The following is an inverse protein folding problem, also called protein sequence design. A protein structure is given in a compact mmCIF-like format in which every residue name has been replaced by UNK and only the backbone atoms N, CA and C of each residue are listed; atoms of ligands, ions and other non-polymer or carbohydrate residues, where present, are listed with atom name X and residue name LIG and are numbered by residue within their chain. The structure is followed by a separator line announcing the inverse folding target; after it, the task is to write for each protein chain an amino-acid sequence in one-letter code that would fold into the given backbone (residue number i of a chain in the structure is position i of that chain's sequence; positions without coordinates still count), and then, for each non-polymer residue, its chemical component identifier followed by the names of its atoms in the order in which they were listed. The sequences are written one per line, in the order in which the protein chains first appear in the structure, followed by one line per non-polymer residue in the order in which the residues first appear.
data_IF_940357289455
#
_entry.id   IF_940357289455
#
_cell.length_a   1.000
_cell.length_b   1.000
_cell.length_c   1.000
_cell.angle_alpha   90.00
_cell.angle_beta   90.00
_cell.angle_gamma   90.00
#
_symmetry.space_group_name_H-M   'P 1'
#
loop_
_entity.id
_entity.type
_entity.pdbx_description
1 polymer ?
#
# COMPACT_ATOMS: atom_id res chain seq x y z
N UNK A 1 -23.27 6.27 -2.48
CA UNK A 1 -22.83 7.08 -2.21
C UNK A 1 -21.41 6.96 -3.22
N UNK A 2 -20.58 7.91 -3.88
CA UNK A 2 -18.90 7.78 -3.70
C UNK A 2 -18.16 7.43 -3.06
N UNK A 3 -17.20 6.70 -3.40
CA UNK A 3 -15.78 6.28 -2.44
C UNK A 3 -14.75 7.84 -2.57
N UNK A 4 -14.59 8.33 -1.47
CA UNK A 4 -13.17 9.50 -1.12
C UNK A 4 -11.84 8.29 -1.10
N UNK A 5 -11.06 9.30 -2.07
CA UNK A 5 -9.67 9.01 -1.74
C UNK A 5 -9.14 10.24 -1.47
N UNK A 6 -8.39 11.22 -0.42
CA UNK A 6 -7.46 12.15 -0.09
C UNK A 6 -6.50 11.89 -0.04
N UNK A 7 -6.18 13.08 -0.77
CA UNK A 7 -4.01 12.58 -0.73
C UNK A 7 -3.53 13.51 0.72
N UNK A 8 -2.57 13.17 1.43
CA UNK A 8 -2.51 12.86 3.12
C UNK A 8 -1.19 12.94 2.44
N UNK A 9 -0.19 13.39 2.74
CA UNK A 9 1.24 13.76 3.58
C UNK A 9 1.65 14.47 4.66
N UNK A 10 1.25 14.91 4.96
CA UNK A 10 1.23 15.95 6.42
C UNK A 10 0.12 15.09 7.76
N UNK A 11 0.72 14.77 8.85
CA UNK A 11 -0.12 14.61 9.81
C UNK A 11 -1.74 15.27 9.83
N UNK A 12 -1.37 16.76 9.94
CA UNK A 12 -1.88 18.01 10.50
C UNK A 12 -3.28 17.72 9.10
N UNK A 13 -2.91 17.15 7.63
CA UNK A 13 -3.83 17.33 6.42
C UNK A 13 -4.73 15.44 6.26
N UNK A 14 -3.86 14.65 7.42
CA UNK A 14 -4.56 13.56 7.67
C UNK A 14 -5.47 14.07 8.74
N UNK A 15 -5.13 14.42 9.81
CA UNK A 15 -6.06 15.16 10.90
C UNK A 15 -7.56 15.43 10.27
N UNK A 16 -6.89 16.72 9.31
CA UNK A 16 -8.75 17.53 8.57
C UNK A 16 -9.17 16.69 7.79
N UNK A 17 -8.43 15.93 6.91
CA UNK A 17 -9.36 14.48 6.25
C UNK A 17 -9.91 13.92 7.46
N UNK A 18 -9.83 13.18 8.42
CA UNK A 18 -10.23 12.53 9.16
C UNK A 18 -11.69 13.29 10.13
N UNK A 19 -11.28 14.18 10.56
CA UNK A 19 -12.44 15.09 11.23
C UNK A 19 -13.48 15.52 10.25
N UNK A 20 -13.11 15.38 8.77
CA UNK A 20 -14.08 15.39 7.22
C UNK A 20 -15.26 14.58 7.56
N UNK A 21 -14.37 13.39 7.78
CA UNK A 21 -15.14 11.96 7.01
C UNK A 21 -16.24 11.85 8.75
N UNK A 22 -15.68 12.01 10.03
CA UNK A 22 -16.31 11.99 11.38
C UNK A 22 -17.42 13.02 11.36
N UNK A 23 -17.32 14.34 10.90
CA UNK A 23 -18.43 15.16 10.64
C UNK A 23 -19.66 15.14 9.48
N UNK A 24 -19.15 14.31 8.65
CA UNK A 24 -20.14 13.84 7.48
C UNK A 24 -20.50 12.60 8.29
N UNK A 25 -20.18 11.17 8.63
CA UNK A 25 -20.83 10.00 9.44
C UNK A 25 -21.58 10.08 10.30
N UNK A 26 -21.40 11.45 11.05
CA UNK A 26 -22.61 12.30 12.37
C UNK A 26 -23.85 11.99 11.58
N UNK A 27 -23.60 12.93 10.42
CA UNK A 27 -24.51 13.42 9.91
C UNK A 27 -25.57 12.67 8.83
N UNK A 28 -24.57 11.78 8.06
CA UNK A 28 -24.69 10.66 6.82
C UNK A 28 -24.93 9.35 7.24
N UNK A 29 -24.76 9.02 8.50
CA UNK A 29 -24.37 7.37 8.88
C UNK A 29 -23.77 6.42 7.12
N UNK A 30 -22.61 5.81 7.25
CA UNK A 30 -22.51 5.04 5.80
C UNK A 30 -21.88 4.33 6.72
N UNK A 31 -21.97 2.96 6.83
CA UNK A 31 -21.16 1.84 7.57
C UNK A 31 -19.70 1.24 6.45
N UNK A 32 -20.08 1.08 5.41
CA UNK A 32 -19.50 -0.03 4.45
C UNK A 32 -18.79 1.52 3.64
N UNK A 33 -18.63 2.44 4.24
CA UNK A 33 -17.79 4.16 3.51
C UNK A 33 -16.57 3.43 2.51
N UNK A 34 -15.37 3.58 3.36
CA UNK A 34 -14.39 2.93 2.96
C UNK A 34 -13.93 4.02 2.29
N UNK A 35 -13.66 5.05 2.97
CA UNK A 35 -12.92 6.57 2.35
C UNK A 35 -11.54 6.61 2.84
N UNK A 36 -10.96 6.89 2.09
CA UNK A 36 -9.03 6.52 1.97
C UNK A 36 -8.74 8.01 2.05
N UNK A 37 -7.53 7.69 3.17
CA UNK A 37 -6.43 8.56 3.27
C UNK A 37 -5.30 8.14 2.03
N UNK A 38 -4.97 8.74 1.47
CA UNK A 38 -4.14 8.43 -0.28
C UNK A 38 -2.72 9.32 0.59
N UNK A 39 -1.70 8.35 0.17
CA UNK A 39 -0.01 8.01 0.83
C UNK A 39 -0.17 8.39 2.15
N UNK A 40 -0.55 8.06 3.07
CA UNK A 40 -0.66 8.21 4.75
C UNK A 40 1.60 8.40 4.90
N UNK A 41 1.63 9.23 4.86
CA UNK A 41 2.89 9.60 4.41
C UNK A 41 3.88 9.75 6.01
N UNK A 42 3.30 10.84 6.93
CA UNK A 42 3.05 11.16 8.42
C UNK A 42 2.25 10.76 9.09
N UNK A 43 1.41 9.67 8.88
CA UNK A 43 0.38 9.64 9.52
C UNK A 43 0.49 8.76 11.04
N UNK A 44 -0.41 9.78 12.40
CA UNK A 44 0.64 8.86 13.17
C UNK A 44 -0.45 7.50 13.67
N UNK A 45 0.44 6.66 14.61
CA UNK A 45 -0.41 5.87 15.08
C UNK A 45 -2.29 6.13 16.03
N UNK A 46 -1.96 7.51 16.18
CA UNK A 46 -3.63 8.13 17.37
C UNK A 46 -4.52 8.31 16.28
N UNK A 47 -4.05 8.68 15.00
CA UNK A 47 -5.13 8.99 13.78
C UNK A 47 -5.31 7.69 13.00
N UNK A 48 -3.95 6.38 12.82
CA UNK A 48 -4.75 5.06 12.84
C UNK A 48 -6.06 4.66 13.40
N UNK A 49 -5.83 4.79 14.55
CA UNK A 49 -6.80 4.28 15.63
C UNK A 49 -8.37 5.31 15.13
N UNK A 50 -8.39 6.26 15.21
CA UNK A 50 -9.10 7.18 14.62
C UNK A 50 -9.94 6.54 13.23
N UNK A 51 -9.03 6.32 12.01
CA UNK A 51 -9.31 5.75 11.07
C UNK A 51 -9.63 4.55 11.37
N UNK A 52 -9.24 3.84 12.16
CA UNK A 52 -10.13 2.15 12.41
C UNK A 52 -11.57 2.43 12.86
N UNK A 53 -12.08 3.38 13.96
CA UNK A 53 -13.16 3.56 14.57
C UNK A 53 -14.24 4.20 13.30
N UNK A 54 -13.79 5.01 12.69
CA UNK A 54 -14.83 5.79 11.62
C UNK A 54 -15.06 4.65 10.75
N UNK A 55 -13.92 3.68 10.46
CA UNK A 55 -14.35 2.38 9.28
C UNK A 55 -13.45 3.12 7.98
N UNK A 56 -12.59 4.08 8.00
CA UNK A 56 -11.80 4.44 6.98
C UNK A 56 -10.93 3.79 6.33
N UNK A 57 -9.71 3.82 5.26
CA UNK A 57 -8.99 2.82 4.72
C UNK A 57 -7.81 3.92 4.66
N UNK A 58 -6.36 3.15 4.37
CA UNK A 58 -5.39 3.67 4.18
C UNK A 58 -4.67 3.44 2.99
N UNK A 59 -4.16 4.21 1.91
CA UNK A 59 -3.12 3.49 0.61
C UNK A 59 -2.03 4.77 1.00
N UNK A 60 -0.99 4.02 1.12
CA UNK A 60 0.48 3.96 1.83
C UNK A 60 0.99 3.89 0.61
N UNK A 61 2.03 4.91 0.73
CA UNK A 61 2.72 5.34 -0.36
C UNK A 61 4.24 4.57 -0.15
N UNK A 62 4.39 2.95 -0.13
CA UNK A 62 5.40 2.74 0.28
C UNK A 62 6.73 3.06 -0.73
N UNK A 63 6.38 3.01 -1.95
CA UNK A 63 8.01 3.98 -3.22
C UNK A 63 8.40 4.93 -1.92
N UNK A 64 7.86 5.61 -1.70
CA UNK A 64 8.35 6.71 -1.13
C UNK A 64 9.89 6.74 -0.15
N UNK A 65 9.79 5.62 0.40
CA UNK A 65 11.19 4.79 1.10
C UNK A 65 11.92 5.10 0.18
N UNK A 66 11.92 4.23 -0.84
CA UNK A 66 13.11 4.41 -1.77
C UNK A 66 13.83 5.36 -2.69
N UNK A 67 12.55 6.24 -2.86
CA UNK A 67 13.05 7.20 -3.78
C UNK A 67 13.14 8.10 -3.18
N UNK A 68 12.92 8.85 -1.99
CA UNK A 68 12.95 9.86 -1.34
C UNK A 68 12.73 9.82 0.14
N UNK A 69 13.14 8.87 0.38
CA UNK A 69 13.56 8.28 2.12
C UNK A 69 14.67 8.68 2.70
N UNK A 70 15.95 8.99 1.63
CA UNK A 70 17.00 9.77 2.44
C UNK A 70 16.82 11.53 2.14
N UNK A 71 16.26 12.23 1.09
CA UNK A 71 15.53 13.78 1.09
C UNK A 71 14.68 13.96 2.26
N UNK A 72 13.84 12.73 2.72
CA UNK A 72 12.92 13.53 3.61
C UNK A 72 13.65 13.00 5.17
N UNK A 73 14.88 12.27 5.39
CA UNK A 73 15.80 12.10 6.52
C UNK A 73 16.13 13.16 6.73
N UNK A 74 17.05 14.12 5.16
CA UNK A 74 17.72 14.99 5.54
C UNK A 74 17.37 16.42 5.36
N UNK A 75 16.39 16.84 5.09
CA UNK A 75 15.57 18.01 4.69
C UNK A 75 14.39 18.19 4.56
N UNK A 76 13.78 17.36 4.54
CA UNK A 76 12.11 17.66 4.58
C UNK A 76 11.32 17.66 6.33
N UNK A 77 11.66 16.30 6.88
CA UNK A 77 11.03 15.68 8.03
C UNK A 77 11.98 15.63 9.38
N UNK A 78 12.99 15.47 8.93
CA UNK A 78 13.85 14.95 9.80
C UNK A 78 14.46 13.62 10.12
N UNK A 79 15.41 13.06 10.69
CA UNK A 79 15.66 11.94 10.93
C UNK A 79 14.48 10.99 11.78
N UNK A 80 14.17 10.81 12.85
CA UNK A 80 13.27 10.79 13.80
C UNK A 80 11.81 10.76 12.71
N UNK A 81 11.19 11.65 12.09
CA UNK A 81 9.89 11.59 11.33
C UNK A 81 10.16 10.80 10.17
N UNK A 82 11.46 10.57 9.51
CA UNK A 82 11.45 10.14 8.47
C UNK A 82 11.68 7.98 9.04
N UNK A 83 12.28 8.06 9.87
CA UNK A 83 11.83 6.82 10.54
C UNK A 83 10.28 6.42 10.76
N UNK A 84 9.76 6.82 11.26
CA UNK A 84 8.10 6.64 11.32
C UNK A 84 7.44 6.83 9.92
N UNK A 85 7.59 7.08 8.85
CA UNK A 85 7.00 7.75 7.20
C UNK A 85 6.33 6.75 7.02
N UNK A 86 5.71 6.24 6.37
CA UNK A 86 4.84 5.13 5.44
C UNK A 86 4.61 4.29 6.23
N UNK A 87 3.98 4.29 7.71
CA UNK A 87 3.60 3.60 9.05
C UNK A 87 2.81 2.02 8.78
N UNK A 88 3.65 1.29 7.78
CA UNK A 88 2.42 0.06 7.29
C UNK A 88 1.92 -0.66 8.38
N UNK A 89 3.29 -1.28 9.24
CA UNK A 89 2.82 -2.09 10.13
C UNK A 89 2.45 -1.71 11.10
N UNK A 90 2.33 -0.42 11.64
CA UNK A 90 1.38 0.43 12.77
C UNK A 90 0.19 0.29 11.88
N UNK A 91 -0.02 1.09 10.57
CA UNK A 91 -1.52 0.49 10.01
C UNK A 91 -2.31 -1.11 10.52
N UNK A 92 -1.32 -2.09 10.13
CA UNK A 92 -1.74 -3.31 10.34
C UNK A 92 -2.17 -3.62 11.71
N UNK A 93 -0.94 -3.06 12.90
CA UNK A 93 -1.44 -3.06 14.15
C UNK A 93 -2.87 -2.82 14.72
N UNK A 94 -2.69 -1.28 14.39
CA UNK A 94 -4.13 -0.55 14.94
C UNK A 94 -5.29 -1.63 13.87
N UNK A 95 -4.90 -2.38 13.00
CA UNK A 95 -6.04 -3.06 12.52
C UNK A 95 -6.81 -2.13 10.89
N UNK A 96 -6.47 -1.15 10.94
CA UNK A 96 -7.05 -0.76 10.05
C UNK A 96 -6.68 -1.25 8.57
N UNK A 97 -7.56 -0.79 7.38
CA UNK A 97 -7.82 -1.74 6.15
C UNK A 97 -6.42 -0.86 4.85
N UNK A 98 -5.88 -1.70 4.87
CA UNK A 98 -4.86 -0.50 4.02
C UNK A 98 -4.44 -1.49 2.65
N UNK A 99 -3.81 -0.55 1.89
CA UNK A 99 -2.98 -0.52 0.57
C UNK A 99 -1.56 -0.25 0.59
N UNK A 100 -0.98 -0.76 -1.13
CA UNK A 100 0.49 0.17 -1.20
C UNK A 100 0.69 0.31 -2.59
N UNK A 101 0.93 1.44 -2.88
CA UNK A 101 1.08 1.86 -4.05
C UNK A 101 2.28 2.64 -4.78
N UNK A 102 2.50 2.72 -6.07
CA UNK A 102 3.49 3.39 -6.67
C UNK A 102 3.34 4.65 -7.26
N UNK A 103 2.04 4.95 -6.78
CA UNK A 103 1.76 6.35 -7.64
C UNK A 103 2.00 6.77 -9.08
N UNK A 104 1.91 5.71 -9.54
CA UNK A 104 2.32 5.79 -11.07
C UNK A 104 1.64 6.89 -11.74
N UNK A 105 2.25 7.96 -12.76
CA UNK A 105 3.50 7.68 -13.18
C UNK A 105 4.45 8.66 -12.19
N UNK A 106 4.46 8.82 -10.85
CA UNK A 106 5.22 9.86 -10.00
C UNK A 106 6.36 8.59 -9.74
N UNK A 107 6.29 7.11 -9.65
CA UNK A 107 7.09 6.77 -9.55
C UNK A 107 6.93 5.28 -10.71
N UNK A 108 7.72 4.61 -11.03
CA UNK A 108 7.44 3.50 -12.18
C UNK A 108 6.35 1.99 -11.89
N UNK A 109 5.70 1.64 -12.49
CA UNK A 109 4.53 1.06 -12.31
C UNK A 109 5.97 -0.49 -12.01
N UNK A 110 5.50 -1.42 -10.76
CA UNK A 110 5.97 -2.25 -10.41
C UNK A 110 5.66 -3.10 -8.80
N UNK A 111 4.81 -3.79 -8.90
CA UNK A 111 4.22 -4.41 -7.48
C UNK A 111 5.07 -5.23 -6.58
N UNK A 112 6.15 -6.08 -7.39
CA UNK A 112 6.95 -6.61 -6.41
C UNK A 112 8.12 -5.71 -5.90
N UNK A 113 8.14 -4.23 -7.13
CA UNK A 113 8.97 -3.51 -6.39
C UNK A 113 8.28 -2.71 -4.98
N UNK A 114 6.98 -2.57 -4.85
CA UNK A 114 6.25 -1.61 -3.98
C UNK A 114 6.48 -2.56 -3.09
N UNK A 115 6.31 -3.83 -3.25
CA UNK A 115 6.22 -4.96 -1.88
C UNK A 115 7.71 -4.83 -1.54
N UNK A 116 8.62 -5.25 -2.20
CA UNK A 116 10.08 -4.80 -1.64
C UNK A 116 10.09 -3.57 -0.86
N UNK A 117 9.64 -2.20 -1.14
CA UNK A 117 9.66 -1.18 -0.48
C UNK A 117 9.39 -1.09 0.86
N UNK A 118 8.20 -1.63 1.10
CA UNK A 118 7.49 -2.15 2.38
C UNK A 118 8.17 -3.26 3.30
N UNK A 119 8.53 -3.93 2.05
CA UNK A 119 9.10 -5.24 3.36
C UNK A 119 10.62 -5.05 3.65
N UNK A 120 11.26 -3.81 2.85
CA UNK A 120 12.84 -3.95 3.50
C UNK A 120 12.80 -2.76 3.64
N UNK A 121 11.91 -1.22 3.43
CA UNK A 121 12.31 -0.39 4.13
C UNK A 121 14.09 0.04 3.54
N UNK A 122 14.04 -0.20 2.27
CA UNK A 122 15.41 0.59 1.83
C UNK A 122 15.55 1.50 0.85
N UNK A 123 16.23 2.57 1.45
CA UNK A 123 16.53 3.90 0.63
C UNK A 123 17.03 3.86 -0.24
N UNK A 124 17.01 4.72 -1.33
CA UNK A 124 18.37 4.42 -2.91
C UNK A 124 19.47 4.60 -1.72
N UNK A 125 20.25 4.97 -1.10
CA UNK A 125 21.40 4.94 -0.81
C UNK A 125 21.81 3.44 0.30
N UNK A 126 21.00 2.57 0.45
CA UNK A 126 20.91 1.19 0.92
C UNK A 126 20.34 1.35 2.62
N UNK A 127 20.35 2.96 3.42
CA UNK A 127 20.22 3.28 4.54
C UNK A 127 18.45 1.96 4.56
N UNK A 128 18.58 1.92 5.69
CA UNK A 128 16.67 1.21 6.26
C UNK A 128 16.36 1.99 7.13
N UNK A 129 15.15 2.78 6.67
CA UNK A 129 14.47 3.83 7.43
C UNK A 129 13.23 3.07 8.38
N UNK A 130 13.16 2.91 9.61
CA UNK A 130 12.31 2.24 10.68
C UNK A 130 11.85 0.94 10.52
N UNK A 131 13.02 0.04 11.05
CA UNK A 131 12.75 -1.35 11.01
C UNK A 131 11.46 -1.94 12.00
N UNK A 132 10.50 -0.99 12.72
CA UNK A 132 9.62 -1.21 13.67
C UNK A 132 8.21 -1.62 12.35
N UNK A 133 8.75 -0.63 11.34
CA UNK A 133 7.56 -0.62 10.12
C UNK A 133 7.34 -1.38 9.31
N UNK A 134 8.54 -2.54 8.76
CA UNK A 134 8.53 -3.52 7.64
C UNK A 134 7.00 -4.33 7.93
N UNK A 135 6.37 -4.67 7.16
CA UNK A 135 5.48 -5.87 6.59
C UNK A 135 6.27 -6.99 6.15
N UNK A 136 5.71 -8.20 6.86
CA UNK A 136 6.28 -9.28 6.18
C UNK A 136 5.48 -9.46 4.55
N UNK A 137 5.96 -10.47 3.66
CA UNK A 137 5.60 -10.63 2.45
C UNK A 137 4.32 -10.95 1.94
N UNK A 138 3.82 -11.74 2.81
CA UNK A 138 2.59 -12.08 3.01
C UNK A 138 1.59 -11.06 3.23
N UNK A 139 2.00 -9.97 4.03
CA UNK A 139 0.83 -8.85 4.29
C UNK A 139 0.97 -7.76 3.03
N UNK A 140 2.66 -7.79 2.74
CA UNK A 140 2.56 -6.66 1.47
C UNK A 140 1.99 -7.36 0.29
N UNK A 141 2.22 -8.72 0.00
CA UNK A 141 1.21 -9.45 -0.95
C UNK A 141 -0.50 -9.17 -0.50
N UNK A 142 -1.38 -8.88 0.29
CA UNK A 142 -2.24 -9.26 0.55
C UNK A 142 -2.92 -7.57 0.34
N UNK A 143 -1.87 -6.62 0.81
CA UNK A 143 -2.00 -5.49 0.49
C UNK A 143 -2.17 -4.67 -1.12
N UNK A 144 -1.35 -5.43 -1.95
CA UNK A 144 -1.31 -4.92 -3.03
C UNK A 144 -2.60 -6.22 -4.26
N UNK A 145 -3.23 -6.83 -3.68
CA UNK A 145 -4.28 -8.10 -3.71
C UNK A 145 -5.40 -7.82 -3.60
N UNK A 146 -6.09 -9.07 -2.59
CA UNK A 146 -7.39 -8.45 -1.59
C UNK A 146 -7.44 -7.23 -1.35
N UNK A 147 -6.33 -6.37 -0.12
CA UNK A 147 -6.25 -5.44 0.18
C UNK A 147 -7.12 -4.12 -1.10
N UNK A 148 -6.12 -4.02 -2.26
CA UNK A 148 -6.95 -3.24 -2.87
C UNK A 148 -7.61 -3.37 -3.60
N UNK A 149 -8.63 -4.52 -3.97
CA UNK A 149 -9.83 -4.89 -3.97
C UNK A 149 -10.80 -4.13 -2.96
N UNK A 150 -10.61 -4.16 -1.85
CA UNK A 150 -11.31 -4.10 -0.39
C UNK A 150 -11.15 -3.00 -0.56
N UNK A 151 -10.45 -1.91 -0.95
CA UNK A 151 -10.26 -0.60 -0.56
C UNK A 151 -11.71 0.30 -1.80
N UNK A 152 -11.77 -0.47 -3.29
CA UNK A 152 -12.32 -0.62 -3.90
C UNK A 152 -13.59 -1.21 -4.28
N UNK A 153 -13.74 -1.35 -3.21
CA UNK A 153 -15.65 -2.68 -3.07
C UNK A 153 -15.36 -3.24 -4.46
N UNK A 154 -14.31 -4.11 -4.76
CA UNK A 154 -13.82 -5.37 -5.91
C UNK A 154 -13.69 -6.61 -5.00
N UNK A 155 -13.51 -6.67 -3.46
CA UNK A 155 -13.19 -8.25 -3.13
C UNK A 155 -14.51 -9.16 -3.43
N UNK A 156 -15.19 -8.79 -4.17
CA UNK A 156 -16.30 -9.57 -3.94
C UNK A 156 -15.57 -10.87 -5.43
N UNK A 157 -15.20 -10.01 -6.12
CA UNK A 157 -15.12 -9.99 -7.87
C UNK A 157 -13.81 -10.44 -7.91
N UNK A 158 -12.44 -9.66 -7.76
CA UNK A 158 -11.08 -9.83 -8.05
C UNK A 158 -10.07 -9.59 -6.83
N UNK A 159 -9.17 -9.79 -6.82
CA UNK A 159 -8.07 -9.50 -5.22
C UNK A 159 -7.72 -11.10 -4.95
N UNK A 160 -8.27 -12.26 -4.83
CA UNK A 160 -7.79 -13.60 -4.66
C UNK A 160 -8.63 -14.76 -5.47
N UNK A 161 -7.87 -15.40 -5.89
CA UNK A 161 -8.24 -16.89 -6.28
C UNK A 161 -8.77 -17.51 -5.61
N UNK A 162 -10.31 -17.70 -5.72
CA UNK A 162 -11.65 -18.36 -5.58
C UNK A 162 -12.27 -18.23 -6.26
N UNK A 163 -13.05 -19.56 -5.90
CA UNK A 163 -14.30 -19.93 -7.07
C UNK A 163 -15.44 -18.96 -6.69
N UNK A 164 -15.71 -18.34 -7.81
CA UNK A 164 -16.77 -16.89 -8.43
C UNK A 164 -16.67 -15.70 -8.73
N UNK A 165 -14.93 -15.60 -8.27
CA UNK A 165 -14.00 -14.25 -8.43
C UNK A 165 -13.67 -14.41 -10.04
N UNK A 166 -13.13 -13.44 -10.65
CA UNK A 166 -12.38 -12.97 -12.28
C UNK A 166 -10.88 -14.20 -11.81
N UNK A 167 -10.76 -14.84 -12.74
CA UNK A 167 -9.60 -15.68 -13.41
C UNK A 167 -8.58 -14.22 -13.85
N UNK A 168 -7.81 -13.62 -12.84
CA UNK A 168 -7.13 -12.52 -12.60
C UNK A 168 -5.84 -12.75 -11.59
N UNK A 169 -4.81 -12.91 -12.79
CA UNK A 169 -3.46 -13.48 -11.96
C UNK A 169 -2.62 -13.09 -12.58
N UNK A 170 -0.96 -13.10 -11.84
CA UNK A 170 -0.11 -13.05 -12.35
C UNK A 170 0.66 -14.26 -12.36
N UNK A 171 1.35 -14.85 -13.28
CA UNK A 171 2.71 -15.88 -13.30
C UNK A 171 3.63 -15.62 -13.15
N UNK A 172 4.69 -16.09 -11.51
CA UNK A 172 6.17 -15.26 -11.48
C UNK A 172 7.12 -16.44 -11.69
N UNK A 173 8.15 -16.23 -11.98
CA UNK A 173 9.14 -17.04 -12.13
C UNK A 173 9.72 -17.60 -10.74
N UNK A 174 9.58 -17.06 -9.41
CA UNK A 174 9.70 -17.53 -8.02
C UNK A 174 8.59 -17.38 -7.17
N UNK A 175 8.85 -18.20 -6.13
CA UNK A 175 7.53 -17.96 -5.54
C UNK A 175 7.91 -16.74 -4.63
N UNK A 176 6.94 -15.61 -4.26
CA UNK A 176 7.90 -14.16 -3.55
C UNK A 176 7.74 -14.75 -2.21
N UNK A 177 6.92 -15.97 -1.35
CA UNK A 177 7.20 -16.02 -0.02
C UNK A 177 8.55 -17.18 0.11
N UNK A 178 9.06 -17.90 -0.45
CA UNK A 178 9.86 -18.51 -0.45
C UNK A 178 11.72 -17.99 -0.55
N UNK A 179 11.82 -16.54 -1.58
CA UNK A 179 12.98 -16.28 -1.53
C UNK A 179 13.51 -15.02 -0.57
N UNK A 180 14.55 -14.65 -0.52
CA UNK A 180 14.90 -13.75 0.07
C UNK A 180 14.53 -12.07 0.12
N UNK A 181 13.83 -11.87 1.32
CA UNK A 181 13.10 -10.81 0.73
C UNK A 181 13.55 -9.46 0.16
N UNK A 182 15.20 -9.43 0.16
CA UNK A 182 15.60 -8.18 -0.47
C UNK A 182 15.54 -8.67 -2.07
N UNK A 183 14.95 -9.59 -2.61
CA UNK A 183 15.26 -10.19 -4.12
C UNK A 183 13.77 -10.37 -4.91
N UNK A 184 12.62 -10.08 -3.57
CA UNK A 184 11.29 -9.72 -3.98
C UNK A 184 10.90 -9.11 -5.66
N UNK A 185 11.71 -7.45 -5.59
CA UNK A 185 12.08 -7.02 -6.89
C UNK A 185 12.49 -7.30 -7.93
N UNK A 186 13.16 -8.50 -7.78
CA UNK A 186 13.93 -8.77 -8.74
C UNK A 186 13.22 -10.49 -9.62
N UNK A 187 11.79 -10.93 -9.04
CA UNK A 187 11.25 -12.29 -9.38
C UNK A 187 10.84 -11.72 -10.76
N UNK A 188 10.98 -12.05 -11.71
CA UNK A 188 11.00 -12.26 -13.11
C UNK A 188 8.72 -12.54 -13.39
N UNK A 189 7.99 -11.87 -14.15
CA UNK A 189 6.84 -11.83 -14.43
C UNK A 189 7.25 -12.43 -15.37
N UNK A 190 6.49 -14.26 -15.82
CA UNK A 190 5.94 -14.89 -17.32
C UNK A 190 5.37 -14.43 -18.05
N UNK A 191 4.32 -13.98 -16.85
CA UNK A 191 2.85 -13.26 -17.91
C UNK A 191 1.86 -13.05 -16.72
N UNK A 192 0.42 -12.51 -17.34
CA UNK A 192 -0.22 -12.61 -16.96
C UNK A 192 -1.91 -13.40 -16.97
N UNK A 193 -2.73 -13.61 -16.57
CA UNK A 193 -4.38 -14.10 -16.78
C UNK A 193 -5.21 -13.50 -16.77
N UNK A 194 -5.83 -12.48 -17.45
CA UNK A 194 -7.00 -11.62 -17.27
C UNK A 194 -8.20 -12.20 -17.77
N UNK A 195 -9.21 -12.39 -17.14
CA UNK A 195 -10.54 -12.88 -17.51
C UNK A 195 -10.32 -14.39 -17.49
N UNK A 196 -8.91 -14.92 -17.44
CA UNK A 196 -8.98 -16.25 -18.04
C UNK A 196 -8.28 -16.71 -19.36
N UNK A 197 -7.76 -14.92 -19.68
CA UNK A 197 -7.03 -15.16 -20.78
C UNK A 197 -5.60 -15.35 -20.47
N UNK A 198 -4.99 -15.77 -21.23
CA UNK A 198 -3.49 -15.86 -21.38
C UNK A 198 -2.78 -15.09 -22.20
N UNK A 199 -2.02 -13.97 -21.52
CA UNK A 199 -1.16 -12.76 -21.92
C UNK A 199 0.60 -13.21 -21.45
N UNK A 200 1.35 -13.68 -22.42
CA UNK A 200 2.58 -13.41 -21.79
C UNK A 200 3.18 -12.32 -21.62
N UNK A 201 3.80 -12.31 -20.66
CA UNK A 201 5.30 -10.87 -20.74
C UNK A 201 5.83 -10.80 -22.06
N UNK A 202 5.58 -9.24 -22.37
CA UNK A 202 6.46 -9.66 -23.64
C UNK A 202 8.11 -9.36 -23.19
N UNK A 203 8.36 -10.55 -23.71
CA UNK A 203 10.13 -10.88 -23.55
C UNK A 203 10.84 -9.68 -24.49
N UNK A 204 12.06 -9.34 -24.30
CA UNK A 204 12.92 -9.22 -24.98
C UNK A 204 13.60 -10.72 -25.33
N UNK A 205 13.49 -11.03 -26.60
CA UNK A 205 14.20 -12.04 -27.17
C UNK A 205 15.79 -11.35 -26.62
N UNK A 206 16.13 -12.26 -25.94
CA UNK A 206 17.50 -12.59 -25.34
C UNK A 206 18.06 -13.76 -25.15
#
# INVERSE_FOLDING_TARGET
GLTVHCHCNGDEATEAFIDAVETVLERYPRWDHRHTVTHCQLTTRAQYRRMKALGMCANIFSNHLFYWGDQHRDFTVGPERARGMDATATALREGVPFTIHSDSPVTPLGHLHTMWCAVNRRTATGEKLGETENLSVEDALHAITLGAAYQIKLDHDIGSLETGKRADMAILDADPLEVDPMELKNIGVWGTVLGGVVHRAGGSMG
#
